data_IF_592354402956
#
_entry.id   IF_592354402956
#
_cell.length_a   1.000
_cell.length_b   1.000
_cell.length_c   1.000
_cell.angle_alpha   90.00
_cell.angle_beta   90.00
_cell.angle_gamma   90.00
#
_symmetry.space_group_name_H-M   'P 1'
#
loop_
_entity.id
_entity.type
_entity.pdbx_description
1 polymer ?
#
# COMPACT_ATOMS: atom_id res chain seq x y z
N UNK A 1 -6.23 16.04 19.34
CA UNK A 1 -6.13 16.71 17.77
C UNK A 1 -6.69 15.91 17.02
N UNK A 2 -7.77 16.22 17.16
CA UNK A 2 -8.62 14.98 15.97
C UNK A 2 -7.80 14.98 14.72
N UNK A 3 -7.24 14.47 14.25
CA UNK A 3 -7.01 13.91 12.90
C UNK A 3 -8.50 12.92 11.92
N UNK A 4 -9.03 14.11 11.62
CA UNK A 4 -10.08 13.47 10.50
C UNK A 4 -9.33 12.97 9.63
N UNK A 5 -9.14 11.58 9.86
CA UNK A 5 -9.02 10.72 8.64
C UNK A 5 -9.88 10.90 7.15
N UNK A 6 -8.86 11.70 6.51
CA UNK A 6 -9.54 12.59 5.27
C UNK A 6 -9.95 11.62 4.15
N UNK A 7 -11.17 10.64 4.20
CA UNK A 7 -11.57 9.58 3.01
C UNK A 7 -12.74 10.12 2.81
N UNK A 8 -13.13 12.15 2.32
CA UNK A 8 -14.56 12.15 2.07
C UNK A 8 -14.74 11.51 0.58
N UNK A 9 -14.39 11.56 -0.25
CA UNK A 9 -14.58 11.27 -1.71
C UNK A 9 -14.60 9.71 -2.02
N UNK A 10 -13.52 9.41 -1.76
CA UNK A 10 -12.90 8.36 -2.64
C UNK A 10 -13.45 6.50 -1.93
N UNK A 11 -13.47 6.76 -0.41
CA UNK A 11 -14.31 5.53 -0.27
C UNK A 11 -15.47 5.46 -0.39
N UNK A 12 -16.47 6.49 -0.59
CA UNK A 12 -17.57 6.55 -1.30
C UNK A 12 -18.22 5.96 -2.68
N UNK A 13 -16.91 6.41 -3.58
CA UNK A 13 -16.26 5.76 -4.73
C UNK A 13 -16.28 4.14 -4.36
N UNK A 14 -16.57 3.20 -3.86
CA UNK A 14 -16.02 2.28 -4.17
C UNK A 14 -15.63 1.33 -5.74
N UNK A 15 -16.32 1.91 -6.70
CA UNK A 15 -16.51 1.65 -8.28
C UNK A 15 -15.34 2.41 -8.62
N UNK A 16 -14.73 3.35 -8.27
CA UNK A 16 -13.61 4.33 -8.76
C UNK A 16 -12.33 3.36 -8.50
N UNK A 17 -12.39 2.97 -7.25
CA UNK A 17 -10.98 2.46 -6.33
C UNK A 17 -10.89 0.98 -7.33
N UNK A 18 -11.99 0.70 -7.23
CA UNK A 18 -11.83 -1.14 -7.87
C UNK A 18 -11.24 -0.97 -9.57
N UNK A 19 -11.90 0.13 -10.32
CA UNK A 19 -11.69 0.36 -11.65
C UNK A 19 -10.16 0.84 -11.45
N UNK A 20 -9.76 1.57 -10.67
CA UNK A 20 -8.12 2.20 -10.76
C UNK A 20 -7.10 0.88 -10.11
N UNK A 21 -7.92 -0.10 -8.98
CA UNK A 21 -6.93 -1.23 -9.11
C UNK A 21 -6.80 -2.07 -9.96
N UNK A 22 -7.97 -2.23 -11.04
CA UNK A 22 -8.19 -3.12 -12.07
C UNK A 22 -6.93 -2.83 -12.81
N UNK A 23 -6.80 -1.61 -13.38
CA UNK A 23 -5.68 -1.01 -14.21
C UNK A 23 -4.18 -1.28 -13.58
N UNK A 24 -4.49 -1.27 -12.29
CA UNK A 24 -2.69 -0.72 -11.55
C UNK A 24 -2.52 -2.85 -11.63
N UNK A 25 -3.45 -4.05 -11.66
CA UNK A 25 -3.35 -4.91 -11.62
C UNK A 25 -2.50 -5.25 -13.10
N UNK A 26 -3.13 -4.11 -14.53
CA UNK A 26 -2.93 -4.58 -15.27
C UNK A 26 -1.44 -3.79 -15.90
N UNK A 27 -0.55 -3.22 -14.78
CA UNK A 27 0.57 -2.68 -14.65
C UNK A 27 0.48 -1.36 -15.20
N UNK A 28 -0.55 -0.84 -15.23
CA UNK A 28 -1.08 0.51 -15.51
C UNK A 28 -0.47 1.49 -14.26
N UNK A 29 0.29 2.01 -14.20
CA UNK A 29 1.44 3.02 -13.15
C UNK A 29 0.47 4.01 -13.31
N UNK A 30 -0.41 4.87 -13.50
CA UNK A 30 -0.89 6.07 -13.73
C UNK A 30 -2.29 5.68 -12.42
N UNK A 31 -2.70 4.49 -13.09
CA UNK A 31 -4.18 4.45 -12.30
C UNK A 31 -3.48 3.58 -10.88
N UNK A 32 -2.48 3.33 -10.49
CA UNK A 32 -1.85 2.82 -9.23
C UNK A 32 -1.57 4.46 -8.18
N UNK A 33 -0.90 5.14 -9.08
CA UNK A 33 -0.41 6.64 -8.32
C UNK A 33 -1.90 7.33 -8.37
N UNK A 34 -2.58 7.05 -8.40
CA UNK A 34 -3.89 7.99 -8.23
C UNK A 34 -4.59 6.87 -6.88
N UNK A 35 -4.66 5.44 -7.12
CA UNK A 35 -4.93 5.10 -6.03
C UNK A 35 -4.22 5.42 -4.80
N UNK A 36 -2.58 5.03 -5.02
CA UNK A 36 -1.80 5.69 -3.80
C UNK A 36 -2.53 7.09 -3.35
N UNK A 37 -2.52 8.24 -4.15
CA UNK A 37 -3.01 9.55 -3.72
C UNK A 37 -4.29 9.53 -2.85
N UNK A 38 -4.97 9.10 -3.51
CA UNK A 38 -6.21 8.71 -2.53
C UNK A 38 -6.43 8.02 -1.25
N UNK A 39 -5.40 6.97 -0.72
CA UNK A 39 -5.30 5.90 0.01
C UNK A 39 -4.41 6.65 1.08
N UNK A 40 -2.91 7.18 0.62
CA UNK A 40 -2.04 7.34 1.40
C UNK A 40 -2.47 8.07 2.63
N UNK A 41 -2.90 9.35 2.55
CA UNK A 41 -3.28 9.92 3.98
C UNK A 41 -3.72 8.88 4.95
N UNK A 42 -4.71 8.25 4.53
CA UNK A 42 -5.25 7.17 5.31
C UNK A 42 -4.37 5.83 5.80
N UNK A 43 -3.50 5.11 5.06
CA UNK A 43 -2.43 4.57 5.10
C UNK A 43 -1.24 4.78 6.14
N UNK A 44 -0.99 6.20 6.31
CA UNK A 44 -0.34 6.57 7.09
C UNK A 44 -0.92 6.72 8.22
N UNK A 45 -1.64 7.81 8.48
CA UNK A 45 -2.50 8.05 9.47
C UNK A 45 -2.88 6.54 10.09
N UNK A 46 -2.69 5.68 9.64
CA UNK A 46 -3.68 3.92 10.07
C UNK A 46 -1.84 4.02 10.19
N UNK A 47 -0.92 3.51 10.32
CA UNK A 47 0.20 3.22 10.80
C UNK A 47 0.49 4.25 11.48
N UNK A 48 0.61 4.96 11.52
CA UNK A 48 1.31 6.81 12.42
C UNK A 48 0.20 6.20 13.99
N UNK A 49 -0.44 6.55 13.99
CA UNK A 49 -1.22 5.41 14.71
C UNK A 49 -0.67 4.55 15.91
N UNK A 50 -0.14 3.38 15.38
CA UNK A 50 0.53 2.28 16.14
C UNK A 50 1.85 2.59 15.56
N UNK A 51 2.73 3.31 14.86
CA UNK A 51 4.21 2.95 15.10
C UNK A 51 4.57 4.42 14.84
N UNK A 52 5.08 5.01 15.49
CA UNK A 52 5.83 6.36 15.05
C UNK A 52 7.18 6.72 14.24
N UNK A 53 7.65 7.79 13.83
CA UNK A 53 8.60 7.92 12.83
C UNK A 53 8.44 7.20 11.62
N UNK A 54 10.45 6.81 11.32
CA UNK A 54 10.66 6.28 9.56
C UNK A 54 9.59 5.10 10.20
N UNK A 55 10.21 4.07 10.99
CA UNK A 55 9.21 2.58 10.96
C UNK A 55 7.76 2.74 10.40
N UNK A 56 7.16 4.18 10.62
CA UNK A 56 5.71 3.59 9.55
C UNK A 56 5.25 4.46 8.25
N UNK A 57 6.28 5.07 8.07
CA UNK A 57 6.91 5.59 6.21
C UNK A 57 7.22 4.49 5.65
N UNK A 58 8.58 2.92 6.44
CA UNK A 58 8.44 1.98 5.40
C UNK A 58 7.39 1.41 5.74
N UNK A 59 6.88 1.04 6.26
CA UNK A 59 5.64 0.35 6.50
C UNK A 59 4.15 0.73 5.52
N UNK A 60 4.12 2.05 5.70
CA UNK A 60 2.78 2.44 4.58
C UNK A 60 3.68 2.25 3.22
N UNK A 61 5.17 2.23 2.48
CA UNK A 61 5.47 1.89 1.60
C UNK A 61 4.87 0.57 1.52
N UNK A 62 5.64 -0.46 2.36
CA UNK A 62 5.46 -1.83 1.75
C UNK A 62 3.81 -1.97 1.82
N UNK A 63 2.98 -1.43 2.38
CA UNK A 63 1.50 -1.75 2.65
C UNK A 63 0.80 -1.53 0.93
N UNK A 64 1.76 -0.50 0.22
CA UNK A 64 1.16 -0.07 -1.20
C UNK A 64 2.02 -1.15 -1.70
N UNK A 65 3.13 -1.45 -1.79
CA UNK A 65 4.14 -2.39 -2.53
C UNK A 65 3.46 -3.77 -2.29
N UNK A 66 2.92 -4.47 -0.81
CA UNK A 66 2.24 -5.29 -1.15
C UNK A 66 0.47 -5.71 -2.07
N UNK A 67 0.27 -4.54 -2.22
CA UNK A 67 -1.49 -4.10 -2.34
C UNK A 67 -1.05 -3.79 -4.18
N UNK A 68 0.00 -3.42 -4.60
CA UNK A 68 0.43 -3.61 -6.09
C UNK A 68 0.69 -5.09 -6.39
N UNK A 69 1.47 -5.69 -5.55
CA UNK A 69 1.88 -7.24 -6.15
C UNK A 69 0.58 -8.16 -5.91
N UNK A 70 -0.78 -7.66 -5.22
CA UNK A 70 -1.11 -8.61 -4.64
C UNK A 70 -2.89 -8.32 -5.38
N UNK A 71 -2.78 -7.09 -6.10
CA UNK A 71 -3.90 -6.11 -6.70
C UNK A 71 -4.57 -7.82 -7.73
N UNK A 72 -4.26 -8.39 -8.50
CA UNK A 72 -4.59 -9.26 -9.78
C UNK A 72 -5.80 -9.97 -8.84
N UNK A 73 -5.37 -10.65 -7.76
CA UNK A 73 -6.34 -11.35 -6.82
C UNK A 73 -7.57 -10.44 -6.49
N UNK A 74 -7.40 -8.98 -5.76
CA UNK A 74 -8.60 -8.23 -5.35
C UNK A 74 -9.46 -7.78 -6.91
N UNK A 75 -9.64 -7.99 -7.82
CA UNK A 75 -9.86 -7.27 -8.49
C UNK A 75 -11.66 -7.44 -9.10
N UNK A 76 -12.19 -8.51 -7.82
CA UNK A 76 -13.53 -8.79 -7.74
C UNK A 76 -15.04 -7.74 -7.96
N UNK A 77 -15.86 -7.84 -9.12
CA UNK A 77 -16.39 -6.34 -8.22
C UNK A 77 -17.08 -6.91 -6.90
N UNK A 78 -17.25 -5.64 -5.96
CA UNK A 78 -17.70 -5.87 -4.87
C UNK A 78 -17.02 -5.73 -4.15
N UNK A 79 -15.29 -6.02 -4.31
CA UNK A 79 -14.25 -5.86 -3.28
C UNK A 79 -13.90 -4.49 -2.61
N UNK A 80 -14.63 -4.49 -1.22
CA UNK A 80 -13.80 -3.05 -0.58
C UNK A 80 -12.05 -2.41 -0.66
N UNK A 81 -11.76 -2.10 -1.46
CA UNK A 81 -10.53 -1.38 -2.13
C UNK A 81 -9.46 -1.05 -0.98
N UNK A 82 -10.39 -0.21 -0.28
CA UNK A 82 -10.13 0.61 0.62
C UNK A 82 -9.77 -0.13 2.15
N UNK A 83 -10.66 -1.18 2.55
CA UNK A 83 -10.85 -1.99 3.39
C UNK A 83 -10.16 -2.82 3.47
N UNK A 84 -9.47 -3.44 2.71
CA UNK A 84 -8.56 -4.23 2.13
C UNK A 84 -7.05 -3.96 1.98
N UNK A 85 -7.05 -2.83 1.61
CA UNK A 85 -5.45 -1.74 1.68
C UNK A 85 -4.89 -1.60 3.42
N UNK A 86 -6.51 -0.85 3.78
CA UNK A 86 -5.78 -0.63 5.29
C UNK A 86 -5.56 -1.80 6.81
N UNK A 87 -6.65 -2.95 5.67
CA UNK A 87 -6.17 -4.36 6.60
C UNK A 87 -4.82 -4.77 6.54
N UNK A 88 -4.33 -4.59 5.41
CA UNK A 88 -2.99 -4.89 4.95
C UNK A 88 -1.78 -3.84 5.94
N UNK A 89 -2.39 -2.52 5.63
CA UNK A 89 -1.44 -1.95 6.81
C UNK A 89 -1.36 -1.94 8.40
N UNK A 90 -3.07 -2.39 8.56
CA UNK A 90 -2.79 -2.56 10.40
C UNK A 90 -2.01 -3.94 10.23
N UNK A 91 -2.54 -5.17 9.68
CA UNK A 91 -1.44 -6.21 9.72
C UNK A 91 0.12 -5.89 10.21
N UNK A 92 0.69 -4.83 9.21
CA UNK A 92 1.85 -4.81 9.10
C UNK A 92 2.38 -3.86 10.41
N UNK A 93 1.71 -3.17 10.72
CA UNK A 93 1.86 -1.97 11.43
C UNK A 93 1.70 -3.01 13.26
N UNK A 94 0.89 -3.94 13.24
CA UNK A 94 1.18 -4.66 14.14
C UNK A 94 1.93 -5.97 13.98
N UNK A 95 2.47 -6.24 12.95
CA UNK A 95 4.02 -7.24 13.20
C UNK A 95 4.98 -6.52 13.58
N UNK A 96 5.19 -4.85 13.36
CA UNK A 96 6.51 -4.35 13.41
C UNK A 96 6.12 -3.76 14.27
N UNK A 97 5.09 -3.83 15.57
CA UNK A 97 5.04 -3.53 16.98
C UNK A 97 4.95 -4.29 17.59
N UNK A 98 4.80 -5.74 17.24
CA UNK A 98 5.78 -6.92 18.26
C UNK A 98 6.63 -6.79 18.98
N UNK A 99 7.06 -7.10 20.38
CA UNK A 99 8.11 -7.13 21.36
C UNK A 99 9.47 -7.86 20.46
N UNK A 100 9.29 -9.39 19.83
CA UNK A 100 9.94 -9.92 19.61
C UNK A 100 10.50 -9.61 18.22
N UNK A 101 9.73 -9.01 17.37
CA UNK A 101 10.52 -8.73 16.45
C UNK A 101 11.50 -7.03 16.31
N UNK A 102 10.53 -6.24 17.42
CA UNK A 102 11.73 -4.94 18.31
C UNK A 102 12.68 -5.17 18.79
N UNK A 103 12.76 -6.24 19.46
CA UNK A 103 14.02 -7.33 19.88
C UNK A 103 15.01 -7.56 18.96
N UNK A 104 14.79 -7.84 17.66
CA UNK A 104 15.90 -8.30 16.64
C UNK A 104 15.57 -6.63 15.13
N UNK A 105 16.57 -5.60 16.09
CA UNK A 105 16.30 -4.77 14.85
C UNK A 105 17.27 -5.36 13.41
N UNK A 106 16.59 -5.80 13.00
CA UNK A 106 16.97 -5.98 11.19
C UNK A 106 17.33 -4.90 10.44
N UNK A 107 18.35 -4.45 10.25
CA UNK A 107 19.13 -3.54 9.34
C UNK A 107 18.46 -3.50 7.89
N UNK A 108 17.34 -3.63 7.75
CA UNK A 108 16.73 -3.64 6.62
C UNK A 108 16.60 -2.46 6.03
N UNK A 109 17.73 -1.17 5.63
CA UNK A 109 17.81 -0.30 5.23
C UNK A 109 17.02 0.18 3.85
N UNK A 110 15.39 0.37 4.18
CA UNK A 110 14.70 1.02 2.82
C UNK A 110 15.14 2.68 3.66
N UNK A 111 15.61 3.12 2.11
CA UNK A 111 16.26 4.50 2.00
C UNK A 111 15.25 5.21 2.01
N UNK A 112 15.02 6.52 2.56
CA UNK A 112 13.87 7.64 2.35
C UNK A 112 13.96 8.26 1.08
N UNK A 113 14.98 7.82 0.22
CA UNK A 113 14.92 8.55 -0.79
C UNK A 113 14.74 7.71 -2.30
N UNK A 114 14.25 6.06 -1.91
CA UNK A 114 13.62 4.86 -3.33
C UNK A 114 12.52 5.88 -3.48
N UNK A 115 12.62 6.48 -4.36
CA UNK A 115 11.07 7.32 -5.16
C UNK A 115 10.27 5.60 -5.78
N UNK A 116 8.99 5.84 -5.53
CA UNK A 116 8.05 5.50 -6.06
C UNK A 116 7.90 4.67 -7.96
N UNK A 117 8.95 5.19 -8.24
CA UNK A 117 9.59 5.16 -9.90
C UNK A 117 11.09 4.28 -10.00
N UNK A 118 11.34 4.11 -8.91
CA UNK A 118 12.63 2.84 -8.44
C UNK A 118 11.92 1.37 -8.19
N UNK A 119 10.97 1.55 -7.33
CA UNK A 119 10.16 0.13 -6.92
C UNK A 119 9.24 0.17 -7.82
N UNK A 120 9.15 0.39 -8.85
CA UNK A 120 8.35 0.30 -10.20
C UNK A 120 8.93 -0.03 -11.50
N UNK A 121 10.37 0.29 -11.10
CA UNK A 121 11.18 -0.48 -12.27
C UNK A 121 11.77 -1.65 -11.98
N UNK A 122 11.96 -1.79 -10.91
CA UNK A 122 11.85 -3.75 -10.77
C UNK A 122 11.04 -4.53 -11.09
N UNK A 123 9.87 -4.09 -11.16
CA UNK A 123 8.47 -5.32 -11.45
C UNK A 123 8.87 -5.43 -13.20
N UNK A 124 9.41 -4.27 -14.18
CA UNK A 124 9.32 -4.83 -15.21
C UNK A 124 10.15 -5.55 -15.60
N UNK A 125 11.51 -5.63 -14.79
CA UNK A 125 12.56 -6.89 -15.44
C UNK A 125 11.85 -8.27 -15.03
N UNK A 126 11.01 -8.31 -14.24
CA UNK A 126 10.58 -10.31 -13.66
C UNK A 126 9.12 -10.32 -14.29
N UNK A 127 9.04 -9.45 -15.75
CA UNK A 127 7.93 -9.96 -16.45
C UNK A 127 8.15 -10.65 -17.89
N UNK A 128 9.25 -11.98 -18.25
CA UNK A 128 9.41 -12.33 -19.18
C UNK A 128 8.10 -13.43 -19.53
N UNK A 129 7.72 -13.03 -21.12
CA UNK A 129 6.57 -13.76 -21.05
C UNK A 129 6.35 -15.04 -21.48
N UNK A 130 5.66 -16.17 -20.37
CA UNK A 130 5.25 -17.46 -20.51
C UNK A 130 4.08 -17.61 -19.71
N UNK A 131 3.00 -17.60 -20.69
CA UNK A 131 1.97 -18.36 -20.46
C UNK A 131 1.03 -18.49 -21.72
N UNK A 132 1.05 -19.59 -22.06
CA UNK A 132 0.68 -20.79 -23.53
C UNK A 132 -0.71 -20.55 -22.92
#
# INVERSE_FOLDING_TARGET
MDTVVFLPEYRREPARLLRLLRRAAAADRDAFTRLYQALAPDVDAAVHVTLGGERADEVAAATFLEAWQSADLHTAPGTDVAGWIIGIAARRAGEQDDPRVRSHPSQHTYSPGETLAGLLQRRDTRRSPFRR
#
